data_IF_342307869310
#
_entry.id   IF_342307869310
#
_cell.length_a   1.000
_cell.length_b   1.000
_cell.length_c   1.000
_cell.angle_alpha   90.00
_cell.angle_beta   90.00
_cell.angle_gamma   90.00
#
_symmetry.space_group_name_H-M   'P 1'
#
loop_
_entity.id
_entity.type
_entity.pdbx_description
1 polymer ?
#
# COMPACT_ATOMS: atom_id res chain seq x y z
N UNK A 1 20.13 6.06 -16.57
CA UNK A 1 19.64 6.07 -15.18
C UNK A 1 20.65 6.01 -14.90
N UNK A 2 20.88 6.69 -13.35
CA UNK A 2 22.04 7.03 -12.87
C UNK A 2 22.58 5.80 -11.75
N UNK A 3 23.64 5.69 -11.31
CA UNK A 3 24.06 4.25 -10.55
C UNK A 3 23.19 4.08 -9.14
N UNK A 4 22.44 5.30 -8.80
CA UNK A 4 21.89 5.71 -7.33
C UNK A 4 20.57 5.00 -7.79
N UNK A 5 19.86 5.25 -8.50
CA UNK A 5 18.46 4.70 -9.39
C UNK A 5 18.62 3.52 -9.15
N UNK A 6 19.32 2.52 -9.95
CA UNK A 6 19.52 1.26 -9.88
C UNK A 6 20.02 0.68 -8.88
N UNK A 7 20.67 1.38 -7.69
CA UNK A 7 20.89 0.28 -6.19
C UNK A 7 19.55 0.46 -5.54
N UNK A 8 18.89 1.91 -5.73
CA UNK A 8 17.34 1.69 -5.20
C UNK A 8 16.48 0.99 -6.03
N UNK A 9 16.31 0.64 -7.04
CA UNK A 9 15.17 -0.21 -7.27
C UNK A 9 15.67 -1.78 -7.12
N UNK A 10 16.89 -1.83 -7.28
CA UNK A 10 17.30 -3.01 -6.82
C UNK A 10 17.25 -3.54 -5.27
N UNK A 11 17.50 -2.63 -4.44
CA UNK A 11 17.32 -2.69 -3.08
C UNK A 11 15.58 -2.44 -3.22
N UNK A 12 14.74 -1.81 -3.38
CA UNK A 12 13.39 -2.01 -3.29
C UNK A 12 12.78 -3.44 -4.03
N UNK A 13 13.42 -4.05 -4.89
CA UNK A 13 13.07 -5.10 -5.45
C UNK A 13 13.10 -6.35 -4.52
N UNK A 14 14.39 -6.56 -3.54
CA UNK A 14 14.80 -7.42 -2.87
C UNK A 14 14.48 -7.20 -1.33
N UNK A 15 14.06 -5.91 -1.05
CA UNK A 15 13.48 -5.56 0.06
C UNK A 15 12.17 -5.74 0.30
N UNK A 16 10.95 -5.44 -0.74
CA UNK A 16 9.41 -6.00 -0.92
C UNK A 16 9.17 -6.55 -0.35
N UNK A 17 9.22 -7.82 -1.17
CA UNK A 17 9.14 -9.37 -0.68
C UNK A 17 8.95 -9.43 0.77
N UNK A 18 9.94 -9.93 1.06
CA UNK A 18 10.13 -10.19 2.80
C UNK A 18 8.85 -8.95 3.46
N UNK A 19 9.79 -7.51 3.45
CA UNK A 19 8.73 -6.34 4.09
C UNK A 19 7.06 -6.72 4.04
N UNK A 20 6.92 -7.28 2.99
CA UNK A 20 5.39 -7.80 2.37
C UNK A 20 4.64 -9.27 3.67
N UNK A 21 5.46 -10.22 3.50
CA UNK A 21 5.35 -11.02 4.22
C UNK A 21 5.63 -10.80 6.10
N UNK A 22 6.39 -9.73 6.26
CA UNK A 22 6.38 -9.50 7.76
C UNK A 22 5.12 -8.76 8.10
N UNK A 23 4.73 -7.81 7.49
CA UNK A 23 3.98 -6.75 7.39
C UNK A 23 2.31 -7.46 7.55
N UNK A 24 2.08 -8.22 6.48
CA UNK A 24 1.43 -9.19 6.12
C UNK A 24 0.83 -9.87 7.62
N UNK A 25 2.06 -11.21 8.39
CA UNK A 25 2.01 -11.98 9.30
C UNK A 25 1.73 -10.93 10.54
N UNK A 26 2.25 -9.60 10.36
CA UNK A 26 2.05 -8.67 11.80
C UNK A 26 0.57 -8.27 11.98
N UNK A 27 -0.12 -7.88 10.66
CA UNK A 27 -1.27 -7.63 10.45
C UNK A 27 -2.34 -8.89 10.75
N UNK A 28 -1.82 -9.91 10.70
CA UNK A 28 -2.80 -11.49 10.59
C UNK A 28 -2.95 -11.58 12.35
N UNK A 29 -1.49 -11.49 13.03
CA UNK A 29 -1.64 -11.65 14.29
C UNK A 29 -2.55 -10.60 15.09
N UNK A 30 -2.41 -9.51 14.32
CA UNK A 30 -3.28 -8.23 14.97
C UNK A 30 -4.56 -8.51 15.09
N UNK A 31 -4.64 -9.02 14.14
CA UNK A 31 -6.45 -8.85 13.89
C UNK A 31 -6.98 -9.88 14.34
N UNK A 32 -6.49 -11.41 15.21
CA UNK A 32 -6.55 -12.36 15.18
C UNK A 32 -6.27 -12.63 16.94
N UNK A 33 -5.21 -11.95 16.97
CA UNK A 33 -4.78 -12.11 18.52
C UNK A 33 -5.29 -11.00 19.61
N UNK A 34 -4.93 -9.52 18.96
CA UNK A 34 -5.15 -8.11 19.40
C UNK A 34 -6.80 -7.63 19.12
N UNK A 35 -7.38 -8.42 18.46
CA UNK A 35 -8.60 -8.03 17.36
C UNK A 35 -8.70 -6.42 17.25
N UNK A 36 -7.72 -5.44 17.24
CA UNK A 36 -7.81 -4.31 16.41
C UNK A 36 -8.92 -4.39 15.31
N UNK A 37 -9.84 -3.06 15.39
CA UNK A 37 -10.92 -2.87 14.61
C UNK A 37 -9.55 -2.76 13.05
N UNK A 38 -10.42 -3.10 11.66
CA UNK A 38 -9.99 -3.19 10.55
C UNK A 38 -9.39 -1.93 10.17
N UNK A 39 -9.69 -0.79 10.09
CA UNK A 39 -9.34 0.48 10.49
C UNK A 39 -8.19 0.99 11.22
N UNK A 40 -7.55 0.48 12.34
CA UNK A 40 -6.66 0.15 12.85
C UNK A 40 -5.57 -0.68 12.64
N UNK A 41 -5.70 -1.75 11.93
CA UNK A 41 -5.21 -2.76 11.05
C UNK A 41 -4.16 -2.10 9.56
N UNK A 42 -5.42 -0.57 8.93
CA UNK A 42 -4.49 0.02 8.00
C UNK A 42 -2.76 0.58 8.13
N UNK A 43 -2.56 0.71 9.33
CA UNK A 43 -1.04 0.81 9.38
C UNK A 43 -0.48 0.05 9.21
N UNK A 44 -0.98 -1.27 9.00
CA UNK A 44 0.23 -2.17 8.73
C UNK A 44 0.47 -1.75 6.93
N UNK A 45 -0.50 -2.11 6.09
CA UNK A 45 -0.19 -1.90 4.69
C UNK A 45 0.37 -0.69 4.23
N UNK A 46 -0.38 0.83 4.79
CA UNK A 46 0.13 2.26 5.24
C UNK A 46 2.09 1.99 5.60
N UNK A 47 2.49 1.52 6.33
CA UNK A 47 4.30 1.35 6.91
C UNK A 47 4.46 0.49 5.33
N UNK A 48 4.09 -0.39 5.17
CA UNK A 48 4.86 -1.11 4.02
C UNK A 48 4.76 -0.27 2.74
N UNK A 49 4.00 0.60 2.62
CA UNK A 49 3.80 1.26 1.36
C UNK A 49 4.98 2.47 1.72
N UNK A 50 5.07 2.87 2.62
CA UNK A 50 5.40 3.84 2.92
C UNK A 50 7.03 3.52 2.53
N UNK A 51 7.55 2.26 3.22
CA UNK A 51 9.36 2.12 3.35
C UNK A 51 9.26 1.43 2.01
N UNK A 52 8.62 1.33 1.22
CA UNK A 52 9.00 0.78 -0.26
C UNK A 52 9.19 2.42 -1.25
N UNK A 53 8.31 3.18 -0.62
CA UNK A 53 8.87 4.15 -1.46
C UNK A 53 9.59 5.28 -1.01
N UNK A 54 10.02 5.07 0.25
CA UNK A 54 11.47 5.81 0.93
C UNK A 54 12.67 4.96 0.09
N UNK A 55 12.94 3.90 -0.06
CA UNK A 55 13.53 2.88 -0.47
C UNK A 55 14.08 2.99 -2.28
N UNK A 56 12.72 3.16 -2.76
CA UNK A 56 13.40 3.17 -4.22
C UNK A 56 13.04 5.01 -4.05
N UNK A 57 13.02 5.83 -3.89
CA UNK A 57 13.59 7.38 -3.54
C UNK A 57 12.16 7.95 -4.51
N UNK A 58 10.96 7.47 -3.95
CA UNK A 58 9.61 8.25 -4.17
C UNK A 58 8.82 9.06 -3.39
N UNK A 59 9.26 10.18 -3.68
CA UNK A 59 8.46 11.73 -2.96
C UNK A 59 7.12 11.61 -3.58
N UNK A 60 6.24 11.55 -2.28
CA UNK A 60 4.98 11.84 -2.69
C UNK A 60 4.49 13.19 -2.05
N UNK A 61 3.85 13.97 -3.24
CA UNK A 61 2.79 15.24 -2.79
C UNK A 61 1.23 14.90 -3.07
N UNK A 62 0.38 15.47 -2.03
CA UNK A 62 -0.51 15.54 -2.23
C UNK A 62 -1.27 16.93 -2.21
N UNK A 63 -1.81 16.98 -3.60
CA UNK A 63 -3.15 18.47 -3.26
C UNK A 63 -4.42 18.07 -3.54
N UNK A 64 -5.55 18.62 -3.41
CA UNK A 64 -6.66 18.41 -3.78
C UNK A 64 -7.48 17.65 -2.74
N UNK A 65 -7.21 18.00 -1.47
CA UNK A 65 -7.74 16.62 -0.25
C UNK A 65 -8.95 17.32 0.15
N UNK A 66 -9.09 19.15 0.20
CA UNK A 66 -10.30 19.65 0.12
C UNK A 66 -11.17 19.34 -0.65
N UNK A 67 -11.16 18.44 -1.88
CA UNK A 67 -12.58 18.03 -2.23
C UNK A 67 -13.20 16.57 -1.52
N UNK A 68 -12.49 16.50 -0.40
CA UNK A 68 -12.99 15.18 -0.20
C UNK A 68 -13.50 15.43 1.39
N UNK A 69 -14.67 15.01 1.06
CA UNK A 69 -15.54 15.36 2.31
C UNK A 69 -15.86 14.15 2.97
N UNK A 70 -15.07 13.97 4.37
CA UNK A 70 -15.81 13.18 5.75
C UNK A 70 -16.23 12.39 5.87
N UNK A 71 -16.70 11.16 5.89
CA UNK A 71 -17.76 10.16 6.09
C UNK A 71 -18.55 10.00 4.91
N UNK A 72 -17.98 10.29 3.88
CA UNK A 72 -18.52 10.81 2.56
C UNK A 72 -18.71 9.05 1.78
N UNK A 73 -18.74 8.81 0.92
CA UNK A 73 -18.27 6.84 0.22
C UNK A 73 -17.71 7.53 -0.89
N UNK A 74 -16.92 7.22 -1.52
CA UNK A 74 -16.43 7.39 -3.04
C UNK A 74 -16.15 6.43 -3.50
N UNK A 75 -16.15 6.01 -5.04
CA UNK A 75 -15.15 5.38 -5.58
C UNK A 75 -14.26 6.78 -6.77
N UNK A 76 -12.73 5.80 -5.98
CA UNK A 76 -11.10 6.70 -6.40
C UNK A 76 -11.40 5.88 -7.51
N UNK A 77 -11.23 6.46 -8.84
CA UNK A 77 -10.49 5.96 -9.57
C UNK A 77 -9.13 6.80 -10.53
N UNK A 78 -8.13 6.61 -10.79
CA UNK A 78 -6.79 7.13 -10.83
C UNK A 78 -6.54 6.37 -12.32
N UNK A 79 -5.69 7.67 -13.37
CA UNK A 79 -4.68 7.02 -14.19
C UNK A 79 -3.97 5.52 -13.67
N UNK A 80 -3.59 4.76 -14.08
CA UNK A 80 -2.93 3.91 -14.64
C UNK A 80 -1.27 3.98 -14.93
N UNK A 81 -0.17 4.85 -14.20
CA UNK A 81 0.74 5.05 -14.92
C UNK A 81 1.81 4.23 -14.80
N UNK A 82 2.04 3.78 -13.08
CA UNK A 82 3.51 2.90 -12.85
C UNK A 82 2.84 1.40 -11.84
N UNK A 83 3.40 0.70 -11.17
CA UNK A 83 3.15 -0.37 -10.26
C UNK A 83 3.55 0.80 -8.55
N UNK A 84 4.04 1.50 -9.13
CA UNK A 84 4.42 2.88 -7.81
C UNK A 84 2.73 3.30 -7.28
N UNK A 85 1.78 3.01 -8.17
CA UNK A 85 0.16 3.51 -8.11
C UNK A 85 0.29 2.94 -6.59
N UNK A 86 0.36 1.87 -6.42
CA UNK A 86 -0.11 1.39 -5.16
C UNK A 86 0.45 1.43 -4.12
N UNK A 87 2.16 2.04 -4.21
CA UNK A 87 2.65 2.29 -3.07
C UNK A 87 1.96 3.81 -2.82
N UNK A 88 2.02 4.61 -3.48
CA UNK A 88 1.82 5.96 -3.11
C UNK A 88 0.34 6.23 -3.00
N UNK A 89 -0.34 5.30 -3.02
CA UNK A 89 -1.82 5.51 -2.59
C UNK A 89 -2.05 4.87 -1.51
N UNK A 90 -1.51 3.77 -1.22
CA UNK A 90 -1.58 2.95 -0.15
C UNK A 90 -0.84 3.74 0.92
N UNK A 91 0.09 4.15 0.80
CA UNK A 91 0.68 4.96 1.96
C UNK A 91 0.25 6.09 2.30
N UNK A 92 0.11 7.16 1.50
CA UNK A 92 -0.41 8.71 1.66
C UNK A 92 -1.98 8.95 1.44
N UNK A 93 -2.51 8.18 0.82
CA UNK A 93 -3.87 8.49 0.92
C UNK A 93 -4.54 8.79 1.70
N UNK A 94 -4.95 9.96 2.53
CA UNK A 94 -5.71 9.82 4.25
C UNK A 94 -6.48 8.75 4.45
N UNK A 95 -7.77 9.01 3.12
CA UNK A 95 -8.38 7.99 3.35
C UNK A 95 -9.15 6.69 3.55
N UNK A 96 -10.02 6.29 4.53
CA UNK A 96 -9.97 4.76 4.10
C UNK A 96 -10.69 4.43 3.05
N UNK A 97 -9.83 3.94 2.13
CA UNK A 97 -10.33 2.94 1.30
C UNK A 97 -10.19 1.39 0.70
N UNK A 98 -10.96 0.87 -0.13
CA UNK A 98 -10.35 -0.75 -0.37
C UNK A 98 -10.11 -1.27 -1.83
N UNK A 99 -9.18 -1.78 -2.12
CA UNK A 99 -8.62 -1.81 -3.25
C UNK A 99 -9.62 -3.29 -4.21
N UNK A 100 -10.07 -3.17 -5.35
CA UNK A 100 -10.66 -3.75 -6.23
C UNK A 100 -9.58 -4.36 -6.61
N UNK A 101 -9.58 -5.53 -6.46
CA UNK A 101 -8.98 -7.33 -6.94
C UNK A 101 -10.08 -8.00 -7.75
N UNK A 102 -9.04 -8.47 -8.95
CA UNK A 102 -9.48 -9.17 -10.24
C UNK A 102 -10.09 -10.56 -9.51
N UNK A 103 -11.62 -11.03 -10.05
CA UNK A 103 -12.14 -12.25 -9.41
C UNK A 103 -11.53 -13.73 -9.78
N UNK A 104 -10.46 -13.89 -10.65
CA UNK A 104 -9.63 -14.69 -10.42
C UNK A 104 -8.76 -14.91 -9.37
N UNK A 105 -8.58 -13.77 -8.92
CA UNK A 105 -7.34 -13.95 -8.07
C UNK A 105 -8.27 -14.59 -6.80
N UNK A 106 -8.89 -14.49 -6.44
CA UNK A 106 -10.12 -15.66 -5.80
C UNK A 106 -10.07 -17.02 -5.77
N UNK A 107 -9.51 -17.27 -7.00
CA UNK A 107 -9.10 -19.14 -7.13
C UNK A 107 -7.93 -19.51 -6.65
N UNK A 108 -6.85 -18.40 -6.36
CA UNK A 108 -5.37 -18.59 -6.13
C UNK A 108 -5.35 -19.08 -4.54
N UNK A 109 -5.20 -20.01 -3.93
CA UNK A 109 -4.81 -20.07 -2.34
C UNK A 109 -3.70 -19.26 -2.43
N UNK A 110 -4.47 -18.79 -0.75
CA UNK A 110 -3.29 -17.72 -0.44
C UNK A 110 -3.78 -16.15 -0.48
N UNK A 111 -4.16 -15.89 -2.00
CA UNK A 111 -4.94 -14.63 -2.23
C UNK A 111 -6.36 -14.73 -2.07
N UNK A 112 -7.15 -15.72 -2.22
CA UNK A 112 -8.18 -16.08 -1.92
C UNK A 112 -8.78 -17.35 -2.75
#
# INVERSE_FOLDING_TARGET
>A
MSPLQYIRASLALIVAPPLTIVVSVLALLDLTFFRKSPAKALVFPRMWARITCRIAGVRVRIAGLENIEPNQTYIFAANHASQFDIFTFQGYFPHDFRWIAKKELFRIPIFG
#
